data_IF_590934685697
#
_entry.id   IF_590934685697
#
_cell.length_a   1.000
_cell.length_b   1.000
_cell.length_c   1.000
_cell.angle_alpha   90.00
_cell.angle_beta   90.00
_cell.angle_gamma   90.00
#
_symmetry.space_group_name_H-M   'P 1'
#
loop_
_entity.id
_entity.type
_entity.pdbx_description
1 polymer ?
#
# COMPACT_ATOMS: atom_id res chain seq x y z
N UNK A 1 17.30 -17.53 13.17
CA UNK A 1 17.22 -16.04 13.64
C UNK A 1 18.12 -15.16 14.06
N UNK A 2 17.82 -13.96 13.76
CA UNK A 2 18.87 -12.98 13.76
C UNK A 2 18.67 -12.67 15.29
N UNK A 3 19.45 -12.37 16.21
CA UNK A 3 19.32 -12.04 17.66
C UNK A 3 18.42 -11.32 18.20
N UNK A 4 18.28 -10.02 17.25
CA UNK A 4 17.58 -9.29 17.26
C UNK A 4 15.73 -9.52 16.86
N UNK A 5 15.70 -10.47 16.13
CA UNK A 5 14.21 -11.28 16.16
C UNK A 5 13.59 -12.02 17.26
N UNK A 6 14.89 -12.85 17.68
CA UNK A 6 14.79 -13.83 18.73
C UNK A 6 14.60 -13.35 20.11
N UNK A 7 15.18 -12.09 20.20
CA UNK A 7 14.48 -10.95 21.62
C UNK A 7 13.66 -10.29 21.41
N UNK A 8 13.05 -9.93 20.15
CA UNK A 8 11.81 -9.51 19.72
C UNK A 8 10.88 -10.60 19.62
N UNK A 9 10.60 -11.57 19.39
CA UNK A 9 9.63 -12.27 19.77
C UNK A 9 9.76 -12.93 20.98
N UNK A 10 10.60 -13.28 21.67
CA UNK A 10 10.63 -13.24 23.32
C UNK A 10 10.02 -12.14 24.08
N UNK A 11 10.57 -10.98 23.66
CA UNK A 11 9.83 -9.71 24.07
C UNK A 11 8.03 -9.42 23.80
N UNK A 12 7.98 -9.80 22.35
CA UNK A 12 6.47 -9.71 22.35
C UNK A 12 5.89 -10.73 22.29
N UNK A 13 6.25 -11.77 22.76
CA UNK A 13 5.41 -12.57 23.39
C UNK A 13 3.97 -12.02 24.30
N UNK A 14 2.74 -12.84 23.77
CA UNK A 14 1.38 -11.85 24.43
C UNK A 14 1.28 -12.37 25.72
N UNK A 15 2.00 -13.76 26.51
CA UNK A 15 2.23 -13.81 27.66
C UNK A 15 3.48 -13.73 28.57
N UNK A 16 4.49 -12.89 27.95
CA UNK A 16 5.70 -12.11 28.52
C UNK A 16 5.14 -11.28 30.07
N UNK A 17 5.45 -11.87 31.41
CA UNK A 17 5.09 -11.22 32.49
C UNK A 17 5.66 -9.85 32.29
N UNK A 18 6.42 -9.48 31.20
CA UNK A 18 6.88 -8.29 31.97
C UNK A 18 5.87 -7.31 31.03
N UNK A 19 5.34 -7.29 30.22
CA UNK A 19 4.07 -6.93 29.25
C UNK A 19 2.70 -6.75 30.00
N UNK A 20 2.25 -7.71 30.70
CA UNK A 20 1.56 -8.12 31.40
C UNK A 20 1.28 -7.93 33.24
N UNK A 21 2.21 -7.11 33.06
CA UNK A 21 1.93 -6.22 34.92
C UNK A 21 0.93 -5.52 34.75
N UNK A 22 -0.03 -6.29 35.52
CA UNK A 22 -1.17 -5.43 36.42
C UNK A 22 -0.98 -4.18 37.00
N UNK A 23 -1.07 -3.04 36.89
CA UNK A 23 -1.43 -1.75 37.58
C UNK A 23 -1.90 -2.04 38.89
N UNK A 24 -1.78 -3.00 40.00
CA UNK A 24 -2.21 -2.86 41.32
C UNK A 24 -1.56 -1.51 42.45
N UNK A 25 -2.62 -0.92 42.26
CA UNK A 25 -1.77 0.76 42.91
C UNK A 25 -0.96 0.04 44.51
N UNK A 26 -0.63 -0.33 44.43
CA UNK A 26 0.22 -0.47 45.71
C UNK A 26 1.51 -1.22 45.82
N UNK A 27 2.10 -1.48 44.57
CA UNK A 27 3.94 -1.65 44.10
C UNK A 27 4.62 -0.40 44.04
N UNK A 28 4.90 0.51 45.15
CA UNK A 28 5.67 1.45 45.24
C UNK A 28 7.20 1.78 44.54
N UNK A 29 7.90 0.22 44.46
CA UNK A 29 9.47 0.26 44.73
C UNK A 29 9.33 -0.37 43.58
N UNK A 30 8.49 -0.41 42.00
CA UNK A 30 9.59 -0.51 41.00
C UNK A 30 9.85 0.62 40.53
N UNK A 31 11.31 0.56 39.93
CA UNK A 31 11.76 1.84 39.52
C UNK A 31 11.44 2.25 38.27
N UNK A 32 10.39 1.25 37.06
CA UNK A 32 10.23 1.29 35.89
C UNK A 32 8.87 0.84 36.04
N UNK A 33 7.68 1.31 35.69
CA UNK A 33 6.28 1.53 35.13
C UNK A 33 6.66 0.88 33.64
N UNK A 34 5.33 -0.01 33.17
CA UNK A 34 5.32 -0.53 32.00
C UNK A 34 5.64 0.43 30.99
N UNK A 35 4.82 1.76 31.12
CA UNK A 35 4.63 2.80 30.15
C UNK A 35 6.23 3.31 29.93
N UNK A 36 6.80 3.07 30.77
CA UNK A 36 8.40 3.85 30.52
C UNK A 36 9.06 2.61 29.68
N UNK A 37 9.34 1.44 30.07
CA UNK A 37 9.98 0.38 29.29
C UNK A 37 9.14 0.54 27.59
N UNK A 38 7.61 0.68 27.31
CA UNK A 38 7.19 0.69 25.87
C UNK A 38 7.81 1.99 25.26
N UNK A 39 8.39 3.39 25.84
CA UNK A 39 9.02 4.17 25.69
C UNK A 39 10.33 3.89 24.97
N UNK A 40 11.29 3.23 26.00
CA UNK A 40 12.54 3.05 25.82
C UNK A 40 12.56 1.97 24.08
N UNK A 41 11.66 0.67 24.31
CA UNK A 41 11.44 0.41 22.84
C UNK A 41 11.40 0.84 21.94
N UNK A 42 10.10 1.08 22.16
CA UNK A 42 9.96 2.43 20.86
C UNK A 42 10.83 3.29 19.87
N UNK A 43 11.50 4.01 20.95
CA UNK A 43 12.60 4.53 20.82
C UNK A 43 14.51 3.91 19.97
N UNK A 44 14.24 2.47 20.42
CA UNK A 44 15.24 1.28 20.18
C UNK A 44 14.99 1.08 18.83
N UNK A 45 14.00 0.91 18.35
CA UNK A 45 12.92 0.27 17.40
C UNK A 45 12.95 1.73 16.32
N UNK A 46 12.55 2.60 16.45
CA UNK A 46 12.80 3.77 15.69
C UNK A 46 14.63 4.23 15.36
N UNK A 47 15.41 4.18 16.18
CA UNK A 47 16.68 4.51 15.78
C UNK A 47 16.82 3.19 15.42
N UNK A 48 16.48 1.97 15.32
CA UNK A 48 17.37 0.41 14.37
C UNK A 48 16.54 1.15 13.02
N UNK A 49 15.76 1.57 12.49
CA UNK A 49 14.50 2.21 11.52
C UNK A 49 15.90 3.01 10.58
N UNK A 50 16.05 3.70 11.52
CA UNK A 50 16.39 5.55 10.85
C UNK A 50 17.93 4.59 10.15
N UNK A 51 18.34 3.89 11.33
CA UNK A 51 19.74 3.08 10.53
C UNK A 51 19.77 2.84 9.10
N UNK A 52 18.29 1.55 9.20
CA UNK A 52 18.16 0.52 7.97
C UNK A 52 17.93 1.70 7.03
N UNK A 53 16.94 2.76 7.25
CA UNK A 53 16.69 3.68 6.28
C UNK A 53 17.97 4.73 5.75
N UNK A 54 19.13 4.78 6.40
CA UNK A 54 20.26 5.70 6.11
C UNK A 54 21.07 4.79 5.23
N UNK A 55 21.68 3.50 5.97
CA UNK A 55 21.85 2.17 4.88
C UNK A 55 21.32 2.16 3.55
N UNK A 56 20.40 1.87 3.32
CA UNK A 56 19.46 2.29 2.06
C UNK A 56 19.63 3.36 1.40
N UNK A 57 19.86 4.98 1.89
CA UNK A 57 19.80 6.33 1.40
C UNK A 57 21.14 6.19 0.70
N UNK A 58 22.61 5.63 1.24
CA UNK A 58 23.61 5.74 1.32
C UNK A 58 23.70 4.44 0.50
N UNK A 59 23.42 3.47 0.04
CA UNK A 59 23.21 2.51 -0.76
C UNK A 59 23.30 3.49 -2.51
N UNK A 60 21.68 3.71 -1.91
CA UNK A 60 20.96 4.04 -3.57
C UNK A 60 21.67 5.78 -3.81
N UNK A 61 22.46 6.07 -3.06
CA UNK A 61 23.53 7.61 -3.73
C UNK A 61 24.72 6.90 -4.43
N UNK A 62 25.59 6.04 -3.29
CA UNK A 62 26.98 5.41 -3.81
C UNK A 62 26.57 4.76 -4.79
N UNK A 63 25.70 3.66 -5.30
CA UNK A 63 25.38 3.23 -6.57
C UNK A 63 24.54 4.52 -7.40
N UNK A 64 24.45 5.53 -7.41
CA UNK A 64 23.79 6.42 -8.17
C UNK A 64 22.24 5.80 -8.75
N UNK A 65 21.49 5.27 -7.95
CA UNK A 65 20.70 4.59 -8.43
C UNK A 65 19.52 5.42 -8.80
N UNK A 66 18.67 5.25 -10.23
CA UNK A 66 17.66 5.62 -10.76
C UNK A 66 16.50 5.20 -10.39
N UNK A 67 15.18 5.81 -10.78
CA UNK A 67 13.93 5.01 -10.41
C UNK A 67 13.77 3.90 -10.49
N UNK A 68 14.28 3.87 -11.73
CA UNK A 68 14.06 2.08 -12.08
C UNK A 68 14.68 1.21 -11.76
N UNK A 69 16.17 1.49 -11.19
CA UNK A 69 16.97 0.54 -10.27
C UNK A 69 16.00 0.30 -9.03
N UNK A 70 15.68 1.10 -8.74
CA UNK A 70 14.90 1.53 -7.42
C UNK A 70 13.75 0.35 -7.02
N UNK A 71 12.70 0.42 -8.45
CA UNK A 71 12.03 -0.40 -8.74
C UNK A 71 12.37 -1.64 -9.21
N UNK A 72 13.38 -2.01 -9.68
CA UNK A 72 14.18 -2.94 -10.02
C UNK A 72 14.46 -4.05 -8.23
N UNK A 73 14.96 -3.14 -7.46
CA UNK A 73 15.00 -3.73 -5.83
C UNK A 73 13.68 -4.48 -5.68
N UNK A 74 12.68 -3.51 -5.96
CA UNK A 74 11.24 -4.05 -4.94
C UNK A 74 10.63 -5.46 -6.09
N UNK A 75 11.06 -5.66 -7.43
CA UNK A 75 10.78 -6.56 -8.34
C UNK A 75 11.46 -6.57 -9.21
N UNK A 76 12.69 -7.50 -9.14
CA UNK A 76 13.37 -7.40 -10.42
C UNK A 76 12.81 -8.02 -11.62
N UNK A 77 11.61 -8.64 -11.61
CA UNK A 77 11.21 -9.52 -12.53
C UNK A 77 10.38 -8.29 -13.39
N UNK A 78 9.77 -7.51 -12.67
CA UNK A 78 9.05 -6.32 -13.58
C UNK A 78 10.07 -5.25 -14.60
N UNK A 79 10.75 -5.01 -13.64
CA UNK A 79 11.35 -3.54 -13.75
C UNK A 79 13.06 -3.87 -14.02
N UNK A 80 13.91 -4.70 -13.89
CA UNK A 80 14.86 -5.51 -14.54
C UNK A 80 14.98 -4.88 -15.51
N UNK A 81 15.96 -6.04 -16.99
CA UNK A 81 16.45 -5.38 -17.47
C UNK A 81 15.65 -6.15 -18.43
N UNK A 82 15.25 -5.44 -19.77
CA UNK A 82 13.93 -6.01 -20.73
C UNK A 82 14.52 -7.34 -21.22
N UNK A 83 13.50 -8.67 -21.30
CA UNK A 83 14.05 -9.61 -22.02
C UNK A 83 12.94 -9.58 -23.50
N UNK A 84 13.84 -10.54 -24.24
CA UNK A 84 13.18 -10.62 -25.70
C UNK A 84 11.99 -11.15 -25.93
N UNK A 85 11.30 -10.89 -26.37
CA UNK A 85 9.99 -11.92 -27.29
C UNK A 85 8.77 -10.81 -26.58
N UNK A 86 8.82 -9.55 -25.82
CA UNK A 86 7.44 -9.22 -25.76
C UNK A 86 6.61 -8.67 -27.10
N UNK A 87 5.34 -8.47 -27.10
CA UNK A 87 4.41 -7.96 -28.23
C UNK A 87 4.87 -6.76 -28.03
N UNK A 88 4.06 -6.21 -29.18
CA UNK A 88 3.67 -4.52 -29.49
C UNK A 88 2.57 -3.91 -28.63
N UNK A 89 1.53 -4.90 -28.40
CA UNK A 89 0.37 -5.13 -27.50
C UNK A 89 0.41 -4.75 -26.15
N UNK A 90 1.65 -5.71 -25.76
CA UNK A 90 1.51 -5.88 -24.37
C UNK A 90 2.21 -4.75 -23.44
N UNK A 91 1.80 -4.22 -22.21
CA UNK A 91 1.81 -3.49 -21.63
C UNK A 91 2.96 -3.98 -20.58
N UNK A 92 4.22 -2.99 -20.46
CA UNK A 92 5.29 -3.02 -19.83
C UNK A 92 5.14 -3.65 -18.28
N UNK A 93 4.33 -2.84 -17.66
CA UNK A 93 4.12 -3.02 -16.27
C UNK A 93 2.93 -3.17 -16.38
N UNK A 94 2.43 -4.09 -15.54
CA UNK A 94 1.38 -4.51 -14.86
C UNK A 94 1.21 -4.61 -13.42
N UNK A 95 -0.06 -3.64 -13.02
CA UNK A 95 0.07 -3.45 -11.52
C UNK A 95 -1.82 -3.43 -10.81
N UNK A 96 -1.79 -4.07 -10.01
CA UNK A 96 -3.19 -3.69 -9.55
C UNK A 96 -3.23 -2.56 -8.48
N UNK A 97 -4.61 -2.55 -7.74
CA UNK A 97 -4.64 -1.04 -6.86
C UNK A 97 -5.71 -1.48 -6.14
N UNK A 98 -5.67 -1.15 -4.92
CA UNK A 98 -6.94 -1.85 -3.94
C UNK A 98 -6.71 -0.79 -2.69
N UNK A 99 -7.79 -0.65 -2.03
CA UNK A 99 -7.76 0.17 -0.82
C UNK A 99 -8.79 -0.56 0.06
N UNK A 100 -7.65 -0.72 1.52
CA UNK A 100 -7.76 -1.77 2.54
C UNK A 100 -8.00 -0.42 3.80
N UNK A 101 -9.68 -0.76 4.21
CA UNK A 101 -10.27 0.18 5.08
C UNK A 101 -10.12 -1.19 6.80
N UNK A 102 -9.40 -2.41 7.02
CA UNK A 102 -9.30 -2.74 7.71
C UNK A 102 -8.06 -2.54 8.72
N UNK A 103 -7.31 -1.51 8.05
CA UNK A 103 -6.06 -0.67 9.08
C UNK A 103 -6.65 0.43 9.17
N UNK A 104 -6.46 0.63 10.24
CA UNK A 104 -6.90 1.83 11.39
C UNK A 104 -6.77 2.22 12.30
N UNK A 105 -6.38 3.56 12.70
CA UNK A 105 -5.53 4.22 13.60
C UNK A 105 -6.40 4.72 14.27
N UNK A 106 -6.54 4.77 15.80
CA UNK A 106 -7.49 5.15 16.81
C UNK A 106 -6.91 6.47 17.03
N UNK A 107 -7.62 8.06 16.98
CA UNK A 107 -7.06 9.11 17.56
C UNK A 107 -6.21 8.84 18.73
N UNK A 108 -6.81 8.41 19.72
CA UNK A 108 -6.47 8.01 20.71
C UNK A 108 -5.23 7.73 21.08
N UNK A 109 -4.75 6.75 20.25
CA UNK A 109 -3.54 6.32 19.91
C UNK A 109 -2.61 7.17 19.10
N UNK A 110 -2.59 8.11 18.61
CA UNK A 110 -2.18 9.43 18.05
C UNK A 110 -1.08 10.24 18.66
N UNK A 111 -0.30 10.28 19.50
CA UNK A 111 0.90 10.31 20.16
C UNK A 111 1.68 10.93 19.29
N UNK A 112 1.91 11.73 18.86
CA UNK A 112 2.79 12.83 17.68
C UNK A 112 3.99 12.59 18.57
N UNK A 113 4.88 12.15 18.37
CA UNK A 113 6.50 12.74 18.40
C UNK A 113 7.01 13.24 17.78
N UNK A 114 6.57 14.47 17.40
CA UNK A 114 6.43 15.67 16.73
C UNK A 114 7.88 16.32 15.83
N UNK A 115 8.75 15.17 16.00
CA UNK A 115 10.19 15.85 15.56
C UNK A 115 11.01 15.30 14.36
N UNK A 116 10.42 14.04 14.40
CA UNK A 116 11.28 13.09 13.35
C UNK A 116 10.66 12.51 12.55
N UNK A 117 8.80 12.58 12.18
CA UNK A 117 8.18 11.42 11.13
C UNK A 117 8.71 12.14 10.04
N UNK A 118 9.95 11.64 9.57
CA UNK A 118 9.92 11.40 7.58
C UNK A 118 8.69 10.19 7.29
N UNK A 119 8.52 10.35 5.89
CA UNK A 119 7.60 9.35 5.37
C UNK A 119 8.73 8.56 4.36
N UNK A 120 8.23 7.42 4.86
CA UNK A 120 9.14 5.97 3.99
C UNK A 120 8.59 6.17 2.35
N UNK A 121 10.23 5.84 1.78
CA UNK A 121 10.34 5.86 0.70
C UNK A 121 8.91 4.82 -0.33
N UNK A 122 8.47 3.94 0.16
CA UNK A 122 7.28 3.06 0.14
C UNK A 122 6.12 4.28 -0.14
N UNK A 123 5.65 4.86 0.77
CA UNK A 123 4.51 6.06 0.56
C UNK A 123 4.70 7.08 0.09
N UNK A 124 3.85 7.55 -0.82
CA UNK A 124 3.51 8.56 -1.58
C UNK A 124 3.22 9.49 -0.24
N UNK A 125 3.98 11.01 -0.67
CA UNK A 125 3.90 11.46 0.51
C UNK A 125 2.41 12.31 0.29
N UNK A 126 1.63 12.88 1.67
CA UNK A 126 0.45 13.44 1.46
C UNK A 126 0.31 14.62 0.59
N UNK A 127 1.51 15.43 0.33
CA UNK A 127 1.49 16.76 -0.44
C UNK A 127 0.75 16.69 -2.06
N UNK A 128 1.94 15.29 -2.44
CA UNK A 128 1.54 14.74 -3.64
C UNK A 128 -0.16 14.27 -4.08
N UNK A 129 -0.64 13.52 -3.10
CA UNK A 129 -2.04 13.24 -3.24
C UNK A 129 -2.69 14.19 -3.12
N UNK A 130 -2.81 15.45 -2.43
CA UNK A 130 -3.25 16.77 -2.58
C UNK A 130 -3.25 17.80 -3.49
N UNK A 131 -2.36 17.58 -3.99
CA UNK A 131 -1.88 18.07 -5.45
C UNK A 131 -2.54 17.40 -6.66
N UNK A 132 -2.92 16.19 -6.97
CA UNK A 132 -3.78 15.63 -7.64
C UNK A 132 -5.44 15.91 -7.29
N UNK A 133 -5.81 15.87 -5.63
CA UNK A 133 -7.18 15.95 -5.15
C UNK A 133 -7.56 17.38 -6.07
N UNK A 134 -6.46 18.39 -5.65
CA UNK A 134 -6.83 19.95 -6.80
C UNK A 134 -7.00 19.99 -7.85
N UNK A 135 -6.17 18.74 -8.64
CA UNK A 135 -6.05 19.34 -10.09
C UNK A 135 -7.23 18.18 -10.25
N UNK A 136 -8.43 17.39 -9.97
CA UNK A 136 -9.26 16.53 -10.08
C UNK A 136 -10.48 17.61 -10.04
N UNK A 137 -10.43 18.37 -9.05
CA UNK A 137 -11.58 19.64 -8.56
C UNK A 137 -11.58 20.66 -9.26
N UNK A 138 -10.71 20.65 -10.15
CA UNK A 138 -10.51 22.27 -10.79
C UNK A 138 -10.81 21.81 -12.28
N UNK A 139 -10.71 20.78 -13.05
CA UNK A 139 -10.99 19.73 -13.82
C UNK A 139 -12.52 19.06 -13.82
N UNK A 140 -13.40 19.66 -13.37
CA UNK A 140 -14.84 18.67 -13.03
C UNK A 140 -15.61 19.45 -14.26
N UNK A 141 -16.34 18.41 -15.73
CA UNK A 141 -16.76 18.30 -16.46
C UNK A 141 -18.00 18.21 -15.85
N UNK A 142 -19.32 18.83 -16.81
CA UNK A 142 -20.73 18.46 -15.55
C UNK A 142 -21.53 17.90 -16.62
N UNK A 143 -20.47 16.70 -17.14
CA UNK A 143 -21.23 15.67 -17.80
C UNK A 143 -22.04 14.54 -17.08
N UNK A 144 -23.36 13.53 -17.48
CA UNK A 144 -23.86 12.59 -16.41
C UNK A 144 -22.84 11.41 -16.22
N UNK A 145 -22.87 10.88 -14.80
CA UNK A 145 -21.91 9.76 -14.71
C UNK A 145 -23.14 8.47 -15.50
N UNK A 146 -22.32 7.34 -15.93
CA UNK A 146 -23.21 6.43 -16.48
C UNK A 146 -23.43 5.51 -15.35
N UNK A 147 -24.41 4.40 -15.75
CA UNK A 147 -25.56 3.68 -15.22
C UNK A 147 -24.40 2.91 -13.96
N UNK A 148 -23.28 2.42 -14.80
CA UNK A 148 -21.81 1.44 -14.11
C UNK A 148 -21.18 2.37 -12.94
N UNK A 149 -21.19 3.99 -13.25
CA UNK A 149 -20.00 4.56 -12.24
C UNK A 149 -21.25 5.09 -11.32
N UNK A 150 -22.60 5.44 -11.52
CA UNK A 150 -23.55 5.14 -10.32
C UNK A 150 -23.65 4.14 -9.36
N UNK A 151 -24.10 2.87 -9.95
CA UNK A 151 -24.05 1.57 -9.34
C UNK A 151 -22.55 1.10 -8.89
N UNK A 152 -21.95 1.14 -9.43
CA UNK A 152 -20.76 0.68 -8.67
C UNK A 152 -19.28 1.62 -7.94
N UNK A 153 -19.67 2.48 -7.29
CA UNK A 153 -18.83 3.42 -6.38
C UNK A 153 -17.94 2.44 -6.04
N UNK A 154 -16.77 2.15 -5.28
CA UNK A 154 -16.04 1.36 -4.86
C UNK A 154 -16.59 1.44 -3.10
N UNK A 155 -16.24 0.48 -2.88
CA UNK A 155 -17.24 0.06 -1.48
C UNK A 155 -17.81 0.93 -0.36
N UNK A 156 -16.50 1.45 -0.16
CA UNK A 156 -15.88 2.42 0.86
C UNK A 156 -16.19 4.37 0.90
N UNK A 157 -16.63 4.51 -0.65
CA UNK A 157 -17.12 5.72 -1.04
C UNK A 157 -17.88 6.73 -0.33
N UNK A 158 -18.95 6.19 0.60
CA UNK A 158 -19.89 6.48 1.39
C UNK A 158 -19.15 7.05 2.67
N UNK A 159 -18.35 6.17 3.23
CA UNK A 159 -17.25 6.70 4.30
C UNK A 159 -16.68 7.62 4.67
N UNK A 160 -17.30 8.55 5.13
CA UNK A 160 -17.18 9.85 5.45
C UNK A 160 -16.72 9.61 7.16
N UNK A 161 -15.46 10.87 7.36
CA UNK A 161 -15.21 11.15 8.62
C UNK A 161 -16.57 11.06 10.06
N UNK A 162 -17.82 11.16 9.61
CA UNK A 162 -18.45 10.77 10.39
C UNK A 162 -18.83 9.36 10.80
N UNK A 163 -18.39 8.29 10.16
CA UNK A 163 -18.40 6.74 10.51
C UNK A 163 -17.11 6.87 10.89
N UNK A 164 -16.03 7.61 11.48
CA UNK A 164 -14.52 7.38 11.54
C UNK A 164 -14.13 8.69 12.71
N UNK A 165 -14.74 9.22 13.94
CA UNK A 165 -14.68 10.19 14.03
C UNK A 165 -13.57 10.18 15.02
N UNK A 166 -13.54 8.51 15.54
CA UNK A 166 -12.46 7.69 16.32
C UNK A 166 -10.95 7.60 15.79
N UNK A 167 -10.75 7.89 14.43
CA UNK A 167 -9.60 7.06 13.98
C UNK A 167 -8.94 8.30 12.89
N UNK A 168 -7.71 8.22 13.03
CA UNK A 168 -6.68 9.35 12.11
C UNK A 168 -6.55 8.57 10.67
N UNK A 169 -6.16 7.52 10.70
CA UNK A 169 -6.15 6.85 9.41
C UNK A 169 -7.09 6.25 9.08
N UNK A 170 -7.89 5.93 8.47
CA UNK A 170 -9.76 5.05 8.07
C UNK A 170 -8.81 3.74 6.81
N UNK A 171 -7.66 3.62 6.43
CA UNK A 171 -7.38 2.74 5.47
C UNK A 171 -5.92 2.87 4.99
N UNK A 172 -5.41 2.42 4.39
CA UNK A 172 -4.32 2.23 3.14
C UNK A 172 -4.83 1.97 1.72
N UNK A 173 -4.27 2.67 1.34
CA UNK A 173 -5.13 2.24 -0.30
C UNK A 173 -2.83 2.54 -1.16
N UNK A 174 -3.26 0.90 -1.45
CA UNK A 174 -1.81 0.34 -2.22
C UNK A 174 -2.30 -0.06 -3.91
N UNK A 175 -1.03 -0.69 -4.34
CA UNK A 175 -0.22 -1.07 -5.51
C UNK A 175 0.51 -1.66 -5.64
N UNK A 176 0.45 -2.56 -6.21
CA UNK A 176 1.03 -3.90 -6.26
C UNK A 176 1.75 -4.96 -7.73
N UNK A 177 2.68 -4.78 -8.07
CA UNK A 177 3.01 -5.77 -9.27
C UNK A 177 2.12 -6.95 -9.74
N UNK A 178 2.11 -7.37 -10.48
CA UNK A 178 1.71 -8.56 -11.01
C UNK A 178 2.18 -9.69 -10.25
N UNK A 179 3.46 -9.72 -9.58
CA UNK A 179 4.52 -10.43 -8.83
C UNK A 179 4.45 -10.68 -7.67
N UNK A 180 3.21 -9.77 -6.86
CA UNK A 180 2.39 -9.25 -5.47
C UNK A 180 3.54 -8.66 -4.81
N UNK A 181 4.39 -8.32 -5.48
CA UNK A 181 4.98 -6.99 -4.62
C UNK A 181 4.52 -5.40 -4.46
N UNK A 182 4.80 -4.92 -3.52
CA UNK A 182 4.19 -4.16 -3.28
C UNK A 182 5.23 -2.59 -3.82
N UNK A 183 4.61 -1.83 -4.59
CA UNK A 183 5.58 -0.83 -5.32
C UNK A 183 5.20 0.78 -4.72
N UNK A 184 3.81 0.80 -3.96
CA UNK A 184 3.41 1.64 -3.50
C UNK A 184 2.61 2.04 -2.61
N UNK A 185 2.41 2.96 -1.03
CA UNK A 185 1.18 3.01 -0.56
C UNK A 185 0.61 4.27 -0.09
N UNK A 186 -0.44 4.79 -0.14
CA UNK A 186 -1.25 6.09 0.83
C UNK A 186 -2.04 5.42 1.63
N UNK A 187 -1.55 6.79 2.85
CA UNK A 187 -2.69 6.51 3.59
C UNK A 187 -4.07 6.93 3.60
N UNK A 188 -4.84 6.50 3.98
CA UNK A 188 -6.49 6.94 3.61
C UNK A 188 -6.71 7.72 5.50
N UNK A 189 -6.76 9.25 5.37
CA UNK A 189 -6.71 9.75 5.96
C UNK A 189 -8.28 10.57 6.63
N UNK A 190 -9.32 9.98 7.48
CA UNK A 190 -10.37 10.49 7.53
C UNK A 190 -11.35 10.33 7.03
N UNK A 191 -11.46 9.99 5.98
CA UNK A 191 -12.15 9.53 4.34
C UNK A 191 -12.02 8.03 4.17
N UNK A 192 -13.29 8.13 3.15
CA UNK A 192 -13.30 7.16 1.88
C UNK A 192 -12.36 6.65 0.93
N UNK A 193 -12.77 5.82 0.39
CA UNK A 193 -12.21 5.62 -0.97
C UNK A 193 -12.55 6.46 -2.20
N UNK A 194 -11.50 7.07 -1.96
CA UNK A 194 -11.43 8.61 -3.56
C UNK A 194 -10.65 8.28 -4.03
N UNK A 195 -11.32 8.84 -5.92
CA UNK A 195 -10.48 8.54 -7.12
C UNK A 195 -9.25 9.25 -7.03
N UNK A 196 -8.78 10.53 -6.73
CA UNK A 196 -7.74 10.60 -6.46
C UNK A 196 -6.38 9.64 -5.55
N UNK A 197 -6.90 8.87 -5.36
CA UNK A 197 -6.28 7.86 -4.75
C UNK A 197 -5.71 7.13 -5.65
N UNK A 198 -5.86 6.56 -6.77
CA UNK A 198 -5.86 5.86 -7.72
C UNK A 198 -4.83 6.85 -8.88
N UNK A 199 -5.47 8.05 -9.28
CA UNK A 199 -4.89 9.00 -9.80
C UNK A 199 -3.26 9.35 -9.58
N UNK A 200 -3.48 10.03 -8.24
CA UNK A 200 -2.12 9.90 -7.51
C UNK A 200 -1.12 8.62 -7.59
N UNK A 201 -1.90 7.35 -7.31
CA UNK A 201 -0.56 6.34 -7.94
C UNK A 201 -0.37 5.91 -9.15
N UNK A 202 -1.03 6.51 -10.63
CA UNK A 202 -0.98 6.33 -12.07
C UNK A 202 0.12 7.36 -12.22
N UNK A 203 -0.07 8.84 -11.69
CA UNK A 203 0.52 9.44 -11.61
C UNK A 203 2.44 9.22 -11.35
N UNK A 204 2.33 8.41 -9.97
CA UNK A 204 3.66 8.20 -9.32
C UNK A 204 3.83 7.04 -10.21
N UNK A 205 3.23 6.01 -11.23
CA UNK A 205 4.11 5.29 -11.26
C UNK A 205 4.66 5.84 -12.78
N UNK A 206 3.51 6.51 -13.17
CA UNK A 206 4.11 7.09 -14.75
C UNK A 206 5.51 8.06 -14.58
N UNK A 207 5.62 8.80 -13.80
CA UNK A 207 6.61 10.05 -13.29
C UNK A 207 8.37 8.56 -12.94
N UNK A 208 7.45 7.50 -12.23
CA UNK A 208 8.60 6.46 -11.68
C UNK A 208 9.40 5.86 -12.91
N UNK A 209 8.41 5.49 -14.06
CA UNK A 209 9.09 4.92 -14.95
C UNK A 209 9.38 5.56 -16.43
N UNK A 210 9.19 6.75 -16.30
CA UNK A 210 9.63 7.99 -17.13
C UNK A 210 11.00 7.69 -17.70
N UNK A 211 11.02 6.93 -18.89
CA UNK A 211 11.90 6.94 -19.83
C UNK A 211 12.13 7.34 -21.00
N UNK A 212 13.70 7.67 -21.60
CA UNK A 212 13.24 8.21 -23.14
C UNK A 212 12.35 7.47 -23.81
N UNK A 213 12.44 6.31 -23.88
CA UNK A 213 11.19 5.17 -24.62
C UNK A 213 9.97 5.16 -24.05
N UNK A 214 8.68 5.33 -24.61
CA UNK A 214 7.60 5.44 -23.65
C UNK A 214 7.31 3.99 -23.42
N UNK A 215 6.84 3.96 -22.17
CA UNK A 215 6.33 2.68 -21.72
C UNK A 215 4.90 2.59 -21.35
N UNK A 216 3.98 1.71 -22.22
CA UNK A 216 2.61 1.38 -21.44
C UNK A 216 2.60 0.20 -20.14
N UNK A 217 1.80 0.80 -19.71
CA UNK A 217 1.21 0.70 -18.14
C UNK A 217 -0.03 0.12 -18.31
N UNK A 218 -0.16 -0.88 -17.37
CA UNK A 218 -1.86 -1.77 -17.24
C UNK A 218 -1.98 -1.79 -15.71
N UNK A 219 -3.09 -1.33 -15.32
CA UNK A 219 -3.89 -1.28 -14.14
C UNK A 219 -4.61 -1.90 -13.90
N UNK A 220 -4.96 -2.67 -13.24
CA UNK A 220 -5.82 -3.86 -12.46
C UNK A 220 -6.61 -3.01 -11.21
N UNK A 221 -7.80 -2.74 -11.47
CA UNK A 221 -8.99 -2.27 -10.14
C UNK A 221 -10.14 -2.76 -9.71
N UNK A 222 -10.62 -2.91 -9.11
CA UNK A 222 -12.31 -2.77 -8.73
C UNK A 222 -12.99 -2.08 -9.74
N UNK A 223 -12.56 -0.74 -9.64
CA UNK A 223 -13.35 0.13 -10.30
C UNK A 223 -12.46 0.94 -11.64
N UNK A 224 -11.36 0.60 -11.93
CA UNK A 224 -10.95 0.38 -13.00
C UNK A 224 -11.29 1.00 -15.00
N UNK A 225 -12.57 0.59 -15.21
CA UNK A 225 -13.47 1.09 -15.90
C UNK A 225 -13.78 2.68 -15.56
N UNK A 226 -14.27 2.94 -14.30
CA UNK A 226 -14.57 4.38 -13.87
C UNK A 226 -13.11 5.06 -13.66
N UNK A 227 -12.45 4.76 -13.34
CA UNK A 227 -10.91 5.11 -13.78
C UNK A 227 -10.77 5.84 -15.45
N UNK A 228 -10.74 5.27 -16.12
CA UNK A 228 -10.03 5.37 -17.25
C UNK A 228 -11.67 6.25 -18.14
N UNK A 229 -12.95 6.46 -17.65
CA UNK A 229 -13.57 7.28 -17.92
C UNK A 229 -13.35 8.42 -17.16
N UNK A 230 -12.50 8.21 -16.22
CA UNK A 230 -12.94 9.60 -15.10
C UNK A 230 -11.90 10.47 -15.28
N UNK A 231 -10.34 9.92 -15.90
CA UNK A 231 -9.27 10.53 -16.88
C UNK A 231 -9.83 11.30 -18.36
N UNK A 232 -10.42 10.37 -18.87
CA UNK A 232 -10.57 10.97 -20.28
C UNK A 232 -11.45 12.36 -19.68
N UNK A 233 -12.25 11.82 -18.69
CA UNK A 233 -13.44 13.00 -18.65
C UNK A 233 -12.78 14.72 -17.86
N UNK A 234 -11.63 14.30 -17.30
CA UNK A 234 -10.88 15.49 -16.90
C UNK A 234 -9.75 15.77 -17.44
N UNK A 235 -9.73 15.70 -18.68
CA UNK A 235 -8.22 15.42 -19.20
C UNK A 235 -7.56 15.06 -18.64
N UNK A 236 -7.17 14.05 -18.02
CA UNK A 236 -5.79 14.17 -16.91
C UNK A 236 -5.22 12.61 -17.92
N UNK A 237 -3.34 13.29 -17.97
CA UNK A 237 -2.63 12.31 -18.58
C UNK A 237 -2.77 12.54 -20.15
N UNK A 238 -3.09 14.02 -20.68
CA UNK A 238 -3.14 13.89 -21.99
C UNK A 238 -2.32 13.28 -23.04
N UNK A 239 -0.75 13.49 -22.55
CA UNK A 239 0.41 13.13 -23.47
C UNK A 239 0.24 11.16 -23.55
N UNK A 240 0.01 10.34 -22.16
CA UNK A 240 0.22 9.15 -22.20
C UNK A 240 -1.66 8.74 -22.28
N UNK A 241 -2.51 9.67 -22.36
CA UNK A 241 -3.83 9.03 -23.30
C UNK A 241 -3.47 9.02 -24.99
N UNK A 242 -3.12 9.99 -25.29
CA UNK A 242 -3.25 10.09 -26.67
C UNK A 242 -1.90 9.48 -27.07
N UNK A 243 -1.00 8.57 -26.77
CA UNK A 243 -0.07 7.72 -26.86
C UNK A 243 -0.17 6.49 -27.24
N UNK A 244 -1.71 6.08 -26.20
CA UNK A 244 -2.43 4.90 -25.67
C UNK A 244 -1.49 3.85 -24.99
N UNK A 245 -0.81 4.86 -24.24
CA UNK A 245 0.13 4.57 -22.78
C UNK A 245 -0.43 3.91 -21.85
N UNK A 246 -2.15 3.74 -21.08
CA UNK A 246 -2.73 3.46 -20.54
C UNK A 246 -3.50 2.46 -20.56
N UNK A 247 -3.78 1.18 -19.99
CA UNK A 247 -4.23 0.41 -19.92
C UNK A 247 -5.09 0.05 -18.36
N UNK A 248 -6.81 -0.07 -18.58
CA UNK A 248 -7.51 0.22 -17.51
C UNK A 248 -7.87 -1.51 -17.64
N UNK A 249 -8.48 -2.19 -16.62
CA UNK A 249 -9.18 -3.32 -16.11
C UNK A 249 -9.44 -3.65 -14.68
N UNK A 250 -10.52 -4.29 -14.58
CA UNK A 250 -11.37 -4.41 -13.67
C UNK A 250 -10.78 -6.37 -13.00
N UNK A 251 -10.19 -6.17 -11.77
CA UNK A 251 -10.27 -7.08 -11.37
C UNK A 251 -10.85 -8.62 -11.90
N UNK A 252 -10.56 -9.41 -11.68
CA UNK A 252 -11.49 -10.79 -12.14
C UNK A 252 -12.42 -11.02 -11.45
N UNK A 253 -12.40 -11.11 -9.91
CA UNK A 253 -13.59 -11.01 -9.16
C UNK A 253 -14.64 -10.43 -9.10
N UNK A 254 -14.21 -8.72 -9.65
CA UNK A 254 -14.59 -8.03 -9.36
C UNK A 254 -15.84 -7.60 -10.77
N UNK A 255 -15.29 -8.15 -12.02
CA UNK A 255 -15.55 -7.83 -13.31
C UNK A 255 -17.20 -8.23 -13.35
N UNK A 256 -17.77 -9.06 -12.65
CA UNK A 256 -18.82 -9.45 -12.74
C UNK A 256 -19.73 -8.89 -12.33
N UNK A 257 -19.85 -7.46 -11.53
CA UNK A 257 -20.66 -6.85 -11.03
C UNK A 257 -20.72 -5.81 -11.57
N UNK A 258 -19.36 -5.63 -12.76
CA UNK A 258 -19.97 -3.92 -13.44
C UNK A 258 -21.34 -4.87 -14.58
N UNK A 259 -21.93 -3.63 -15.85
CA UNK A 259 -22.16 -3.74 -16.42
C UNK A 259 -22.29 -4.42 -17.30
N UNK A 260 -23.01 -4.74 -18.42
CA UNK A 260 -22.69 -6.26 -19.27
C UNK A 260 -21.30 -5.77 -20.43
N UNK A 261 -21.55 -3.91 -21.16
CA UNK A 261 -20.68 -3.25 -21.86
C UNK A 261 -19.34 -2.85 -21.18
N UNK A 262 -19.02 -2.82 -19.34
CA UNK A 262 -18.02 -3.05 -19.24
C UNK A 262 -17.33 -4.32 -18.56
N UNK A 263 -17.85 -5.16 -18.26
CA UNK A 263 -17.22 -6.27 -18.39
C UNK A 263 -16.70 -6.86 -19.69
N UNK A 264 -17.15 -7.04 -21.07
CA UNK A 264 -16.67 -7.03 -22.65
C UNK A 264 -15.12 -6.45 -22.23
N UNK A 265 -15.08 -4.55 -22.16
CA UNK A 265 -14.06 -3.87 -21.97
C UNK A 265 -12.85 -3.97 -21.11
N UNK A 266 -13.14 -4.41 -19.77
CA UNK A 266 -12.47 -3.93 -18.94
C UNK A 266 -12.16 -5.85 -18.09
N UNK A 267 -13.11 -6.40 -18.65
CA UNK A 267 -12.67 -7.94 -17.61
C UNK A 267 -11.55 -8.59 -18.40
N UNK A 268 -10.24 -8.58 -17.59
CA UNK A 268 -8.90 -9.69 -18.39
C UNK A 268 -9.32 -10.72 -19.09
N UNK A 269 -10.32 -11.57 -18.58
CA UNK A 269 -10.68 -12.83 -18.94
C UNK A 269 -11.24 -12.56 -20.64
N UNK A 270 -11.44 -11.33 -20.69
CA UNK A 270 -12.58 -11.16 -22.04
C UNK A 270 -11.98 -10.24 -22.95
N UNK A 271 -10.93 -9.70 -22.73
CA UNK A 271 -10.17 -8.89 -23.30
C UNK A 271 -8.43 -9.09 -23.48
N UNK A 272 -7.66 -8.83 -24.46
CA UNK A 272 -5.87 -9.29 -24.24
C UNK A 272 -5.17 -8.41 -23.82
N UNK A 273 -3.69 -9.30 -23.81
CA UNK A 273 -2.63 -8.49 -23.44
C UNK A 273 -2.42 -8.28 -21.66
N UNK A 274 -3.45 -9.16 -20.94
CA UNK A 274 -3.41 -9.13 -19.43
C UNK A 274 -2.48 -10.28 -18.82
N UNK A 275 -1.80 -10.62 -19.62
CA UNK A 275 -0.73 -11.73 -19.11
C UNK A 275 -0.91 -12.50 -18.51
N UNK A 276 -2.46 -13.40 -18.17
CA UNK A 276 -3.25 -13.63 -17.42
C UNK A 276 -2.62 -13.38 -15.95
N UNK A 277 -3.00 -11.66 -15.95
CA UNK A 277 -2.93 -11.32 -14.45
C UNK A 277 -4.22 -11.08 -14.03
N UNK A 278 -4.88 -11.71 -13.20
CA UNK A 278 -6.28 -11.58 -12.46
C UNK A 278 -6.34 -10.12 -11.59
N UNK A 279 -5.28 -9.15 -11.36
CA UNK A 279 -5.87 -7.84 -10.90
C UNK A 279 -6.12 -8.39 -8.83
N UNK A 280 -6.02 -9.12 -8.47
CA UNK A 280 -6.38 -10.01 -6.70
C UNK A 280 -4.80 -9.74 -5.86
N UNK A 281 -3.57 -9.00 -6.35
CA UNK A 281 -2.64 -9.13 -5.78
C UNK A 281 -2.68 -8.44 -4.75
N UNK A 282 -3.09 -7.01 -4.58
CA UNK A 282 -3.57 -6.40 -3.48
C UNK A 282 -4.72 -7.08 -2.37
N UNK A 283 -5.85 -8.08 -2.57
CA UNK A 283 -6.58 -8.43 -1.54
C UNK A 283 -5.81 -9.58 -1.44
N UNK A 284 -4.71 -10.27 -1.50
CA UNK A 284 -3.97 -11.38 -0.61
C UNK A 284 -3.15 -10.38 -0.07
N UNK A 285 -2.19 -9.18 -0.59
CA UNK A 285 -1.41 -8.25 0.69
C UNK A 285 -2.49 -8.30 1.70
N UNK A 286 -3.74 -7.87 1.41
CA UNK A 286 -4.56 -6.90 2.38
C UNK A 286 -4.71 -8.37 3.58
N UNK A 287 -4.81 -9.50 3.13
CA UNK A 287 -5.09 -10.68 3.93
C UNK A 287 -3.74 -10.76 4.72
N UNK A 288 -2.49 -10.97 4.36
CA UNK A 288 -1.50 -10.81 4.96
C UNK A 288 -1.49 -9.94 6.30
N UNK A 289 -1.56 -8.55 5.63
CA UNK A 289 -1.25 -7.18 6.60
C UNK A 289 -2.60 -7.26 7.74
N UNK A 290 -3.34 -8.10 7.22
CA UNK A 290 -4.90 -7.82 8.46
C UNK A 290 -4.12 -8.85 9.34
N UNK A 291 -3.56 -10.03 9.28
CA UNK A 291 -2.70 -11.30 10.25
C UNK A 291 -2.29 -10.34 11.21
N UNK A 292 -1.42 -9.71 10.62
CA UNK A 292 0.06 -9.11 11.06
C UNK A 292 -0.60 -7.27 12.03
N UNK A 293 -1.35 -7.12 11.69
CA UNK A 293 -1.95 -6.00 12.03
C UNK A 293 -2.93 -6.48 13.39
N UNK A 294 -3.94 -7.52 13.24
CA UNK A 294 -4.30 -7.64 14.45
C UNK A 294 -3.40 -8.31 15.97
N UNK A 295 -2.24 -8.86 15.21
CA UNK A 295 -1.18 -9.23 16.27
C UNK A 295 -0.49 -8.06 16.62
N UNK A 296 -0.75 -6.96 16.31
CA UNK A 296 0.17 -5.74 16.85
C UNK A 296 -0.86 -4.96 17.46
N UNK A 297 -2.00 -5.38 17.16
CA UNK A 297 -3.42 -4.63 18.25
C UNK A 297 -3.12 -5.46 19.56
N UNK A 298 -3.51 -6.42 19.82
CA UNK A 298 -3.43 -7.39 20.42
C UNK A 298 -2.40 -7.29 22.01
N UNK A 299 -1.31 -6.65 21.04
CA UNK A 299 0.46 -6.53 22.04
C UNK A 299 -0.31 -5.11 22.95
N UNK A 300 -1.16 -4.06 22.43
CA UNK A 300 -1.09 -3.27 23.40
C UNK A 300 0.31 -2.24 22.53
N UNK A 301 0.76 -2.21 21.58
CA UNK A 301 1.40 -1.35 20.78
C UNK A 301 0.96 -0.04 20.62
N UNK A 302 -0.44 0.25 20.08
CA UNK A 302 -0.95 1.03 19.60
C UNK A 302 -0.47 2.98 19.62
N UNK A 303 -0.11 3.35 20.55
CA UNK A 303 0.14 4.65 21.24
C UNK A 303 1.59 4.78 20.21
N UNK A 304 2.34 4.13 19.64
CA UNK A 304 3.46 4.36 18.92
C UNK A 304 3.47 4.71 16.97
N UNK A 305 3.54 5.52 16.94
CA UNK A 305 3.50 7.48 15.84
C UNK A 305 2.46 6.95 14.74
N UNK A 306 2.85 5.72 14.10
CA UNK A 306 2.65 5.20 12.69
C UNK A 306 1.97 3.79 12.21
N UNK A 307 0.92 3.77 12.42
CA UNK A 307 -0.10 2.25 11.72
C UNK A 307 0.98 1.91 10.47
N UNK A 308 0.87 3.06 9.48
CA UNK A 308 1.80 2.62 8.18
C UNK A 308 3.34 2.29 8.03
N UNK A 309 3.87 2.24 9.85
CA UNK A 309 5.15 1.94 9.56
C UNK A 309 5.59 0.71 10.36
N UNK A 310 4.71 -0.05 11.18
CA UNK A 310 4.70 -1.35 10.94
C UNK A 310 4.11 -2.25 10.47
N UNK A 311 3.09 -2.05 9.01
CA UNK A 311 3.32 -2.29 7.98
C UNK A 311 4.47 -2.66 7.23
N UNK A 312 5.55 -1.66 7.13
CA UNK A 312 6.76 -1.56 6.81
C UNK A 312 7.57 -2.50 7.15
N UNK A 313 7.56 -3.13 8.44
CA UNK A 313 8.03 -4.22 8.77
C UNK A 313 7.78 -5.33 8.58
N UNK A 314 6.40 -5.63 8.94
CA UNK A 314 5.34 -6.66 7.92
C UNK A 314 5.94 -6.71 6.59
N UNK A 315 5.66 -5.92 5.98
CA UNK A 315 6.51 -6.05 4.47
C UNK A 315 7.76 -6.60 4.04
N UNK A 316 8.50 -5.54 4.98
CA UNK A 316 10.07 -6.34 5.20
C UNK A 316 10.71 -7.04 5.38
N UNK A 317 10.01 -7.73 6.29
CA UNK A 317 9.79 -9.19 7.17
C UNK A 317 9.40 -10.15 5.34
N UNK A 318 8.19 -9.86 5.40
CA UNK A 318 7.41 -10.97 4.14
C UNK A 318 8.30 -10.35 2.72
N UNK A 319 8.74 -9.13 2.36
CA UNK A 319 9.49 -9.25 0.90
C UNK A 319 10.75 -10.21 0.92
N UNK A 320 11.75 -9.89 2.44
CA UNK A 320 13.18 -10.51 2.69
C UNK A 320 12.92 -12.04 2.83
N UNK A 321 11.69 -12.82 2.78
CA UNK A 321 10.86 -13.75 3.23
C UNK A 321 11.19 -14.39 1.61
N UNK A 322 11.56 -13.47 0.81
CA UNK A 322 11.74 -14.42 -0.74
C UNK A 322 12.75 -15.29 -0.89
N UNK A 323 13.28 -15.31 0.75
CA UNK A 323 14.25 -17.01 0.77
C UNK A 323 13.56 -17.71 1.54
N UNK A 324 12.72 -18.35 0.77
CA UNK A 324 12.22 -19.79 1.33
C UNK A 324 11.50 -19.87 2.23
N UNK A 325 10.29 -19.44 2.47
CA UNK A 325 9.04 -20.34 4.06
C UNK A 325 8.72 -21.11 3.05
N UNK A 326 8.88 -22.39 3.39
CA UNK A 326 8.24 -23.78 3.42
C UNK A 326 7.58 -23.99 4.88
N UNK A 327 6.26 -23.62 5.13
CA UNK A 327 5.55 -24.00 5.90
C UNK A 327 5.41 -25.53 5.90
N UNK A 328 6.74 -26.39 7.03
CA UNK A 328 5.96 -27.62 7.68
C UNK A 328 5.28 -27.68 8.54
N UNK A 329 3.86 -27.67 7.76
CA UNK A 329 2.70 -28.30 9.11
C UNK A 329 3.41 -29.20 9.55
N UNK A 330 3.36 -29.18 10.97
CA UNK A 330 3.78 -30.23 11.79
C UNK A 330 2.61 -30.80 12.30
N UNK A 331 2.49 -32.01 11.60
CA UNK A 331 1.30 -32.80 11.92
C UNK A 331 1.85 -32.86 13.16
N UNK A 332 1.76 -33.35 14.92
CA UNK A 332 1.47 -33.95 15.71
C UNK A 332 1.07 -35.09 15.65
N UNK A 333 1.55 -36.36 16.45
CA UNK A 333 0.70 -37.41 16.02
C UNK A 333 -0.41 -37.93 16.26
#
# INVERSE_FOLDING_TARGET
>A
MLPFATALDEFLDANNPLILVHNNGEDFDSPFSTREWRKTLSSAVDAYREMLQREQALAEEVMEMTSMDKMADLCPKCFGPQVTGKRPSESHYHVCMDANFQQRRHLSASVEIAEHLKTPSLFIEPHVVSEMENSMDSNQTSESADRCTQQHTAANDTRSGSTWKQCDETGLFGMACRHNQILSLINIVQSGEKAYFAMSMIHHLIQTTREEEPKKLAFLYDIGCNIEKGIIRRNQFPEEVASDLLQFGTSVFHAYVHEWSCQLRYNPRLNNDWGMSDGEGMELLDMILSKVFLSILALGSAETSTQGWYLLYAIAVCAQAGKSLTFKIAAKP
#
